data_IF_032220944738
#
_entry.id   IF_032220944738
#
_cell.length_a   1.000
_cell.length_b   1.000
_cell.length_c   1.000
_cell.angle_alpha   90.00
_cell.angle_beta   90.00
_cell.angle_gamma   90.00
#
_symmetry.space_group_name_H-M   'P 1'
#
loop_
_entity.id
_entity.type
_entity.pdbx_description
1 polymer ?
#
# COMPACT_ATOMS: atom_id res chain seq x y z
N UNK A 1 54.18 16.02 21.82
CA UNK A 1 53.41 15.51 22.12
C UNK A 1 51.72 16.03 21.30
N UNK A 2 51.76 17.50 20.97
CA UNK A 2 50.26 17.44 20.95
C UNK A 2 50.05 17.77 19.10
N UNK A 3 51.33 18.11 18.13
CA UNK A 3 51.46 17.24 17.20
C UNK A 3 51.09 15.87 16.51
N UNK A 4 51.51 15.11 17.22
CA UNK A 4 51.22 13.54 16.86
C UNK A 4 49.89 13.49 16.93
N UNK A 5 48.90 13.64 18.04
CA UNK A 5 47.65 13.50 18.42
C UNK A 5 46.57 14.26 17.46
N UNK A 6 46.99 15.17 16.76
CA UNK A 6 46.42 16.26 15.82
C UNK A 6 46.48 15.31 14.32
N UNK A 7 47.74 14.49 13.86
CA UNK A 7 47.64 14.14 12.98
C UNK A 7 47.11 12.95 13.15
N UNK A 8 47.28 11.87 13.76
CA UNK A 8 46.16 10.68 14.33
C UNK A 8 44.91 11.36 13.62
N UNK A 9 44.30 12.18 14.40
CA UNK A 9 42.99 13.15 13.94
C UNK A 9 42.27 12.97 12.62
N UNK A 10 43.23 13.57 12.18
CA UNK A 10 43.51 14.05 10.50
C UNK A 10 43.55 12.61 10.05
N UNK A 11 44.39 11.51 9.91
CA UNK A 11 44.20 10.31 9.42
C UNK A 11 42.77 9.22 9.78
N UNK A 12 42.56 9.34 10.82
CA UNK A 12 41.09 8.61 11.62
C UNK A 12 39.74 9.70 10.23
N UNK A 13 39.95 10.52 10.01
CA UNK A 13 38.66 11.33 9.24
C UNK A 13 38.98 11.16 7.79
N UNK A 14 40.35 10.17 7.50
CA UNK A 14 41.02 10.10 5.95
C UNK A 14 40.53 8.42 5.58
N UNK A 15 40.06 7.88 7.18
CA UNK A 15 39.59 6.48 6.82
C UNK A 15 38.40 6.60 6.44
N UNK A 16 37.72 7.38 7.12
CA UNK A 16 35.82 7.03 6.48
C UNK A 16 35.58 6.98 5.13
N UNK A 17 36.37 5.98 4.29
CA UNK A 17 35.22 5.02 3.25
C UNK A 17 33.82 5.26 3.27
N UNK A 18 33.43 6.53 2.60
CA UNK A 18 31.87 6.44 2.23
C UNK A 18 31.39 5.21 2.53
N UNK A 19 30.47 4.36 3.44
CA UNK A 19 30.29 3.13 3.17
C UNK A 19 30.04 2.22 2.39
N UNK A 20 30.64 1.48 1.59
CA UNK A 20 30.12 0.87 0.84
C UNK A 20 28.73 0.73 0.60
N UNK A 21 27.65 1.66 -0.32
CA UNK A 21 26.53 1.23 -0.35
C UNK A 21 26.42 -0.26 -1.06
N UNK A 22 26.11 -1.16 -0.12
CA UNK A 22 25.98 -2.65 -0.33
C UNK A 22 24.72 -2.64 -1.12
N UNK A 23 24.22 -3.01 -2.29
CA UNK A 23 23.82 -3.16 -3.19
C UNK A 23 22.40 -4.20 -2.90
N UNK A 24 21.49 -3.76 -2.01
CA UNK A 24 20.44 -4.75 -1.37
C UNK A 24 19.68 -5.02 -2.67
N UNK A 25 19.07 -6.64 -2.71
CA UNK A 25 17.89 -7.31 -3.10
C UNK A 25 16.66 -7.32 -2.76
N UNK A 26 15.99 -6.24 -3.01
CA UNK A 26 14.34 -5.76 -2.52
C UNK A 26 13.36 -6.95 -3.25
N UNK A 27 12.78 -7.49 -2.33
CA UNK A 27 11.66 -8.21 -2.67
C UNK A 27 10.02 -7.36 -2.75
N UNK A 28 8.93 -6.98 -3.61
CA UNK A 28 7.83 -6.35 -3.16
C UNK A 28 7.34 -7.08 -3.36
N UNK A 29 6.03 -7.23 -2.89
CA UNK A 29 4.63 -8.20 -2.76
C UNK A 29 3.50 -6.99 -2.67
N UNK A 30 3.13 -6.67 -4.06
CA UNK A 30 1.87 -5.65 -4.27
C UNK A 30 0.85 -6.44 -4.47
N UNK A 31 -0.56 -5.63 -3.58
CA UNK A 31 -1.93 -6.00 -4.13
C UNK A 31 -2.27 -6.75 -4.99
N UNK A 32 -3.07 -7.14 -5.20
CA UNK A 32 -3.18 -8.11 -6.35
C UNK A 32 -4.13 -6.87 -7.16
N UNK A 33 -5.01 -6.50 -6.34
CA UNK A 33 -6.34 -5.86 -6.88
C UNK A 33 -5.79 -4.50 -7.23
N UNK A 34 -5.02 -3.70 -6.87
CA UNK A 34 -4.98 -2.07 -6.44
C UNK A 34 -4.05 -1.58 -7.82
N UNK A 35 -4.30 -1.33 -8.49
CA UNK A 35 -3.03 -0.65 -9.68
C UNK A 35 -2.31 0.65 -8.91
N UNK A 36 -3.26 1.50 -8.02
CA UNK A 36 -2.50 2.74 -7.72
C UNK A 36 -1.22 2.47 -6.78
N UNK A 37 -1.41 1.33 -5.51
CA UNK A 37 -0.34 0.53 -4.84
C UNK A 37 0.73 0.21 -5.76
N UNK A 38 0.90 -0.85 -6.90
CA UNK A 38 1.70 -1.20 -7.45
C UNK A 38 2.57 0.07 -8.08
N UNK A 39 1.55 1.10 -8.45
CA UNK A 39 2.12 2.12 -9.43
C UNK A 39 3.55 2.90 -8.16
N UNK A 40 2.94 3.14 -6.87
CA UNK A 40 3.63 3.76 -6.00
C UNK A 40 4.78 2.83 -5.61
N UNK A 41 4.65 1.59 -5.49
CA UNK A 41 5.56 0.38 -5.58
C UNK A 41 6.85 0.65 -7.04
N UNK A 42 6.29 0.94 -8.38
CA UNK A 42 6.96 1.21 -9.30
C UNK A 42 8.03 2.39 -9.09
N UNK A 43 7.12 3.48 -8.50
CA UNK A 43 8.01 4.96 -7.99
C UNK A 43 9.28 4.39 -7.12
N UNK A 44 8.80 3.80 -6.18
CA UNK A 44 10.39 3.34 -5.30
C UNK A 44 11.18 2.57 -4.81
N UNK A 45 10.71 1.48 -6.83
CA UNK A 45 11.49 0.92 -7.50
C UNK A 45 12.43 1.58 -8.21
N UNK A 46 11.75 2.86 -8.85
CA UNK A 46 12.78 3.69 -9.46
C UNK A 46 14.09 4.34 -8.80
N UNK A 47 13.24 5.17 -7.60
CA UNK A 47 14.65 5.47 -6.57
C UNK A 47 15.12 4.74 -5.92
N UNK A 48 14.83 3.20 -5.45
CA UNK A 48 15.83 2.14 -5.21
C UNK A 48 16.83 1.76 -6.16
N UNK A 49 16.56 1.76 -7.28
CA UNK A 49 17.38 1.38 -7.98
C UNK A 49 18.44 3.06 -8.73
N UNK A 50 18.19 4.05 -8.63
CA UNK A 50 19.14 5.09 -8.50
C UNK A 50 20.45 5.10 -7.38
N UNK A 51 19.45 4.29 -6.10
CA UNK A 51 20.52 4.21 -4.96
C UNK A 51 21.28 2.91 -5.14
N UNK A 52 21.96 2.16 -6.22
CA UNK A 52 22.15 1.00 -6.81
C UNK A 52 21.89 -0.51 -6.08
N UNK A 53 20.03 -0.45 -5.42
CA UNK A 53 19.08 -1.34 -5.42
C UNK A 53 18.76 -1.98 -6.61
N UNK A 54 18.91 -3.29 -6.37
CA UNK A 54 17.85 -4.02 -7.26
C UNK A 54 16.75 -4.96 -6.18
N UNK A 55 15.36 -4.34 -7.41
CA UNK A 55 14.06 -4.62 -7.13
C UNK A 55 13.47 -5.57 -7.64
N UNK A 56 12.38 -6.70 -7.27
CA UNK A 56 12.00 -7.36 -7.71
C UNK A 56 10.04 -7.27 -6.72
N UNK A 57 9.62 -7.47 -7.87
CA UNK A 57 7.69 -7.67 -8.00
C UNK A 57 7.64 -8.84 -7.75
N UNK A 58 6.72 -9.47 -7.16
CA UNK A 58 6.06 -10.99 -7.06
C UNK A 58 4.42 -10.74 -7.23
N UNK A 59 4.72 -11.06 -8.48
CA UNK A 59 3.38 -10.45 -9.71
C UNK A 59 2.24 -11.89 -10.14
N UNK A 60 1.29 -12.09 -10.02
CA UNK A 60 0.34 -13.11 -10.87
C UNK A 60 1.19 -13.17 -12.04
N UNK A 61 1.05 -14.63 -13.00
CA UNK A 61 1.16 -14.47 -14.18
C UNK A 61 0.14 -13.92 -15.15
N UNK A 62 -1.13 -14.19 -14.53
CA UNK A 62 -2.24 -13.41 -15.17
C UNK A 62 -2.53 -11.55 -15.16
N UNK A 63 -1.43 -10.65 -14.51
CA UNK A 63 -1.21 -9.20 -14.35
C UNK A 63 -0.08 -8.87 -15.56
N UNK A 64 -0.58 -7.81 -16.40
CA UNK A 64 -0.27 -6.99 -17.03
C UNK A 64 0.75 -6.00 -16.50
N UNK A 65 1.91 -6.44 -16.33
CA UNK A 65 3.12 -5.19 -15.79
C UNK A 65 3.89 -5.16 -16.50
N UNK A 66 4.21 -3.65 -17.90
CA UNK A 66 5.50 -3.62 -18.31
C UNK A 66 6.82 -3.81 -17.85
N UNK A 67 7.33 -4.44 -18.43
CA UNK A 67 9.08 -4.52 -18.50
C UNK A 67 9.63 -3.02 -17.86
N UNK A 68 10.52 -3.08 -17.12
CA UNK A 68 11.64 -2.11 -17.01
C UNK A 68 12.76 -2.01 -16.15
N UNK A 69 13.70 -1.12 -17.06
CA UNK A 69 15.01 -1.12 -16.40
C UNK A 69 15.05 -1.18 -14.55
N UNK A 70 14.32 -0.34 -13.93
CA UNK A 70 14.24 -0.77 -12.45
C UNK A 70 14.07 -1.29 -11.79
N UNK A 71 13.44 -2.44 -12.61
CA UNK A 71 12.87 -3.88 -11.62
C UNK A 71 12.71 -4.64 -12.41
N UNK A 72 12.51 -5.92 -11.42
CA UNK A 72 12.79 -6.93 -11.59
C UNK A 72 11.20 -8.65 -11.74
N UNK A 73 11.00 -8.78 -12.42
CA UNK A 73 9.69 -9.56 -12.19
C UNK A 73 9.68 -10.96 -11.43
N UNK A 74 9.22 -11.21 -10.59
CA UNK A 74 8.86 -12.54 -10.27
C UNK A 74 7.75 -13.39 -10.56
N UNK A 75 7.31 -14.03 -10.94
CA UNK A 75 5.48 -14.37 -12.12
C UNK A 75 5.53 -15.89 -10.85
N UNK A 76 4.22 -15.50 -10.99
CA UNK A 76 3.60 -16.86 -10.16
C UNK A 76 2.23 -17.36 -9.83
N UNK A 77 1.55 -18.63 -10.71
CA UNK A 77 0.65 -18.76 -10.90
C UNK A 77 -0.24 -18.97 -10.06
N UNK A 78 -0.88 -17.47 -10.40
CA UNK A 78 -1.81 -16.82 -9.00
C UNK A 78 -3.91 -17.11 -9.68
N UNK A 79 -4.47 -17.08 -8.70
CA UNK A 79 -6.07 -17.23 -9.18
C UNK A 79 -6.70 -16.08 -10.01
N UNK A 80 -5.95 -14.79 -10.07
CA UNK A 80 -6.14 -13.71 -10.56
C UNK A 80 -5.65 -13.33 -11.97
N UNK A 81 -6.41 -13.03 -12.99
CA UNK A 81 -5.56 -12.51 -14.25
C UNK A 81 -6.21 -10.44 -14.19
N UNK A 82 -5.64 -9.68 -14.88
CA UNK A 82 -6.10 -8.51 -14.99
C UNK A 82 -7.96 -8.28 -15.28
N UNK A 83 -8.62 -9.74 -16.01
CA UNK A 83 -9.94 -9.25 -16.18
C UNK A 83 -10.78 -9.49 -15.26
N UNK A 84 -10.31 -11.03 -14.69
CA UNK A 84 -11.12 -11.19 -12.95
C UNK A 84 -11.30 -10.07 -12.23
N UNK A 85 -9.95 -9.79 -11.87
CA UNK A 85 -9.39 -8.20 -10.56
C UNK A 85 -10.42 -6.85 -10.78
N UNK A 86 -10.23 -6.81 -12.95
CA UNK A 86 -11.12 -5.62 -12.58
C UNK A 86 -12.37 -6.09 -12.26
N UNK A 87 -13.03 -7.11 -13.22
CA UNK A 87 -14.59 -7.55 -12.79
C UNK A 87 -15.19 -7.46 -11.66
N UNK A 88 -14.42 -8.03 -10.20
CA UNK A 88 -14.38 -7.95 -9.28
C UNK A 88 -14.45 -6.55 -8.28
N UNK A 89 -12.95 -5.85 -9.06
CA UNK A 89 -13.34 -4.29 -8.43
C UNK A 89 -14.45 -3.75 -8.89
N UNK A 90 -14.83 -3.98 -10.15
CA UNK A 90 -16.10 -3.45 -10.72
C UNK A 90 -17.53 -3.29 -9.69
N UNK A 91 -17.53 -4.61 -9.65
CA UNK A 91 -18.98 -4.87 -8.81
C UNK A 91 -18.51 -4.22 -7.43
N UNK A 92 -17.62 -4.34 -6.60
CA UNK A 92 -17.59 -4.00 -5.87
C UNK A 92 -17.37 -2.11 -6.00
N UNK A 93 -17.04 -1.55 -6.61
CA UNK A 93 -17.08 0.02 -7.07
C UNK A 93 -18.85 0.54 -6.82
N UNK A 94 -19.76 -0.27 -7.77
CA UNK A 94 -20.61 -0.15 -8.10
C UNK A 94 -21.50 -0.13 -6.87
N UNK A 95 -21.70 -1.02 -5.65
CA UNK A 95 -22.11 -1.04 -4.81
C UNK A 95 -21.60 0.07 -3.52
N UNK A 96 -19.95 0.81 -3.78
CA UNK A 96 -19.78 1.40 -2.88
C UNK A 96 -21.19 3.09 -3.28
N UNK A 97 -20.95 3.22 -4.91
CA UNK A 97 -21.45 4.43 -5.80
C UNK A 97 -23.20 3.99 -4.73
N UNK A 98 -23.73 2.90 -4.66
CA UNK A 98 -25.17 3.11 -4.21
C UNK A 98 -25.19 2.55 -2.66
N UNK A 99 -24.11 2.28 -1.94
CA UNK A 99 -24.45 2.73 -0.83
C UNK A 99 -24.85 1.48 -0.19
N UNK A 100 -23.97 0.35 -1.07
CA UNK A 100 -24.76 -1.01 -0.08
C UNK A 100 -23.47 -1.95 -0.05
N UNK A 101 -21.80 -1.26 0.02
CA UNK A 101 -21.31 -1.84 0.84
C UNK A 101 -20.94 -2.21 1.69
N UNK A 102 -21.26 -3.86 1.65
CA UNK A 102 -21.06 -4.44 3.05
C UNK A 102 -20.55 -5.18 3.98
N UNK A 103 -20.65 -5.02 5.03
CA UNK A 103 -18.96 -6.33 5.88
C UNK A 103 -18.83 -7.48 5.08
N UNK A 104 -19.84 -8.16 4.38
CA UNK A 104 -19.42 -9.57 3.82
C UNK A 104 -18.60 -9.17 2.23
N UNK A 105 -18.94 -8.30 1.89
CA UNK A 105 -17.84 -7.83 0.74
C UNK A 105 -16.58 -7.65 1.17
N UNK A 106 -16.14 -7.26 2.43
CA UNK A 106 -14.68 -7.20 2.93
C UNK A 106 -14.25 -8.41 3.03
N UNK A 107 -15.26 -9.41 3.11
CA UNK A 107 -14.63 -10.77 4.04
C UNK A 107 -14.35 -11.75 2.80
N UNK A 108 -15.08 -11.00 1.81
CA UNK A 108 -15.08 -11.80 0.05
C UNK A 108 -13.69 -11.34 -0.39
N UNK A 109 -13.02 -10.30 -0.54
CA UNK A 109 -12.19 -9.57 -0.62
C UNK A 109 -11.07 -10.28 0.43
N UNK A 110 -11.13 -10.65 1.25
CA UNK A 110 -10.44 -11.41 2.28
C UNK A 110 -9.76 -12.51 1.87
N UNK A 111 -10.55 -13.23 1.23
CA UNK A 111 -10.88 -14.63 0.88
C UNK A 111 -9.85 -15.08 -0.05
N UNK A 112 -10.36 -13.91 -1.43
CA UNK A 112 -9.72 -13.97 -2.31
C UNK A 112 -8.21 -13.88 -2.35
N UNK A 113 -7.81 -12.71 -1.25
CA UNK A 113 -6.21 -12.85 -0.81
C UNK A 113 -5.55 -14.33 -0.53
N UNK A 114 -6.69 -14.32 0.49
CA UNK A 114 -6.08 -15.68 1.14
C UNK A 114 -6.03 -17.07 0.19
N UNK A 115 -6.60 -17.29 -0.74
CA UNK A 115 -6.61 -18.10 -1.61
C UNK A 115 -5.36 -17.87 -2.30
N UNK A 116 -4.84 -16.74 -2.80
CA UNK A 116 -4.22 -16.28 -3.82
C UNK A 116 -2.62 -16.74 -2.73
N UNK A 117 -2.77 -16.35 -1.65
CA UNK A 117 -1.48 -16.75 -0.24
C UNK A 117 -1.28 -18.47 -0.31
N UNK A 118 -2.20 -19.38 -0.56
CA UNK A 118 -2.32 -20.42 -0.44
C UNK A 118 -1.76 -21.24 -1.59
N UNK A 119 -2.10 -20.31 -2.23
CA UNK A 119 -1.37 -20.97 -3.90
C UNK A 119 0.00 -20.87 -4.39
N UNK A 120 0.20 -19.37 -3.79
CA UNK A 120 1.86 -19.04 -3.79
C UNK A 120 2.58 -20.10 -2.75
N UNK A 121 2.03 -19.67 -1.46
CA UNK A 121 3.05 -20.44 -0.35
C UNK A 121 3.04 -22.24 -0.80
N UNK A 122 1.88 -22.42 -1.38
CA UNK A 122 1.51 -24.31 -2.10
C UNK A 122 2.77 -24.50 -3.28
N UNK A 123 3.22 -23.74 -4.08
CA UNK A 123 3.94 -23.70 -5.15
C UNK A 123 5.54 -24.38 -4.87
N UNK A 124 5.81 -25.20 -4.78
CA UNK A 124 7.14 -25.39 -4.26
C UNK A 124 8.38 -24.74 -5.84
N UNK A 125 8.06 -24.88 -7.16
CA UNK A 125 8.83 -24.14 -7.67
C UNK A 125 8.92 -22.65 -7.63
N UNK A 126 8.01 -22.05 -7.02
CA UNK A 126 7.77 -20.47 -6.71
C UNK A 126 8.46 -20.06 -5.53
N UNK A 127 8.72 -21.04 -4.27
CA UNK A 127 8.97 -21.02 -2.89
C UNK A 127 10.74 -21.60 -3.18
N UNK A 128 10.74 -22.56 -4.49
CA UNK A 128 12.16 -22.39 -4.41
C UNK A 128 13.59 -21.18 -5.03
N UNK A 129 12.65 -21.16 -5.83
CA UNK A 129 13.31 -19.78 -6.37
C UNK A 129 12.96 -18.52 -5.84
N UNK A 130 12.18 -18.38 -4.90
CA UNK A 130 12.12 -16.96 -3.84
C UNK A 130 13.64 -16.86 -3.04
N UNK A 131 13.87 -18.26 -2.62
CA UNK A 131 14.48 -18.82 -1.78
C UNK A 131 15.95 -18.45 -2.17
N UNK A 132 16.24 -19.22 -3.00
CA UNK A 132 17.59 -19.28 -3.73
C UNK A 132 17.91 -17.69 -4.55
N UNK A 133 16.86 -16.85 -4.59
CA UNK A 133 17.21 -15.45 -5.02
C UNK A 133 18.05 -14.29 -3.89
N UNK A 134 17.68 -14.78 -2.70
CA UNK A 134 18.65 -14.64 -1.38
C UNK A 134 17.99 -12.99 -1.47
N UNK A 135 16.66 -12.59 -0.76
CA UNK A 135 16.47 -11.15 -0.39
C UNK A 135 17.22 -10.96 0.47
N UNK A 136 17.58 -9.46 0.69
CA UNK A 136 17.76 -9.15 1.33
C UNK A 136 16.79 -8.00 2.69
N UNK A 137 15.97 -7.51 2.23
CA UNK A 137 14.49 -6.61 2.55
C UNK A 137 12.99 -7.25 1.37
N UNK A 138 12.22 -7.74 2.48
CA UNK A 138 10.79 -7.58 1.49
C UNK A 138 10.02 -6.14 2.27
N UNK A 139 9.12 -5.79 1.12
CA UNK A 139 8.37 -4.80 1.31
C UNK A 139 6.99 -5.34 1.64
N UNK A 140 6.12 -5.06 2.37
CA UNK A 140 4.95 -5.62 2.57
C UNK A 140 3.72 -4.30 2.62
N UNK A 141 2.90 -4.37 1.25
CA UNK A 141 1.59 -4.29 1.29
C UNK A 141 0.27 -4.37 2.75
N UNK A 142 0.31 -4.12 3.58
CA UNK A 142 -0.82 -4.95 4.55
C UNK A 142 -2.15 -5.07 3.98
N UNK A 143 -2.67 -4.38 2.79
CA UNK A 143 -3.72 -5.13 2.26
C UNK A 143 -3.29 -6.45 1.34
N UNK A 144 -2.18 -6.70 1.09
CA UNK A 144 -1.85 -7.87 0.66
C UNK A 144 -0.61 -8.64 2.15
N UNK A 145 -1.51 -9.50 2.82
CA UNK A 145 -0.98 -10.17 4.08
C UNK A 145 0.11 -10.89 3.77
N UNK A 146 -0.13 -11.71 2.38
CA UNK A 146 0.61 -12.87 1.99
C UNK A 146 2.38 -12.45 1.92
N UNK A 147 2.31 -11.20 2.12
CA UNK A 147 4.17 -10.47 1.60
C UNK A 147 4.34 -10.86 3.47
N UNK A 148 3.93 -11.24 5.21
CA UNK A 148 4.34 -11.09 5.89
C UNK A 148 4.80 -12.69 6.07
N UNK A 149 3.77 -13.76 5.71
CA UNK A 149 3.82 -14.93 5.47
C UNK A 149 5.32 -15.31 4.91
N UNK A 150 5.39 -14.79 3.21
CA UNK A 150 6.76 -14.66 2.58
C UNK A 150 7.64 -14.31 3.61
N UNK A 151 7.93 -13.17 3.99
CA UNK A 151 8.94 -12.94 4.56
C UNK A 151 9.38 -14.15 5.99
N UNK A 152 8.37 -14.31 6.51
CA UNK A 152 8.43 -15.15 7.62
C UNK A 152 9.27 -16.58 7.09
N UNK A 153 8.79 -16.90 5.93
CA UNK A 153 9.19 -18.58 5.16
C UNK A 153 10.61 -18.14 4.39
N UNK A 154 10.76 -16.79 4.12
CA UNK A 154 12.14 -16.95 3.57
C UNK A 154 13.49 -16.07 4.76
N UNK A 155 12.74 -16.04 5.56
CA UNK A 155 13.36 -15.42 6.84
C UNK A 155 14.42 -14.01 6.29
N UNK A 156 13.66 -13.29 5.71
CA UNK A 156 13.65 -11.56 5.74
C UNK A 156 13.37 -11.12 6.44
N UNK A 157 14.17 -9.60 6.82
CA UNK A 157 13.27 -8.72 7.16
C UNK A 157 12.81 -8.31 6.34
N UNK A 158 11.52 -7.56 6.94
CA UNK A 158 10.33 -6.88 6.12
C UNK A 158 10.03 -5.25 6.44
N UNK A 159 9.48 -4.31 5.77
CA UNK A 159 8.85 -2.92 6.46
C UNK A 159 7.89 -3.04 5.24
N UNK A 160 6.89 -2.34 6.31
CA UNK A 160 5.52 -2.37 5.78
C UNK A 160 5.56 -0.80 4.88
N UNK A 161 5.26 -0.58 3.84
CA UNK A 161 4.49 0.23 3.09
C UNK A 161 3.09 0.42 2.98
N UNK A 162 2.32 1.36 3.88
CA UNK A 162 0.61 1.83 3.73
C UNK A 162 0.39 3.34 2.85
N UNK A 163 -0.77 2.93 2.89
CA UNK A 163 -1.53 4.38 1.92
C UNK A 163 -1.83 5.16 3.58
N UNK A 164 -1.94 4.36 4.19
CA UNK A 164 -2.42 5.22 5.42
C UNK A 164 -2.10 4.11 7.04
N UNK A 165 -2.69 4.65 7.89
CA UNK A 165 -2.99 4.02 9.43
C UNK A 165 -4.14 3.81 9.48
N UNK A 166 -4.84 2.63 8.78
CA UNK A 166 -6.12 2.21 8.81
C UNK A 166 -6.50 1.33 10.28
N UNK A 167 -5.51 0.41 10.92
CA UNK A 167 -5.45 -0.42 11.45
C UNK A 167 -4.36 -0.12 12.87
N UNK A 168 -4.59 1.15 14.10
CA UNK A 168 -3.20 1.20 14.52
C UNK A 168 -2.89 0.12 15.83
N UNK A 169 -3.74 -0.92 16.00
CA UNK A 169 -3.75 -1.68 16.59
C UNK A 169 -2.85 -2.70 16.11
N UNK A 170 -3.13 -3.11 14.77
CA UNK A 170 -1.83 -3.83 14.29
C UNK A 170 -0.60 -3.77 13.68
N UNK A 171 -0.22 -1.87 14.54
CA UNK A 171 1.28 -1.66 15.09
C UNK A 171 1.72 -1.69 16.17
N UNK A 172 0.14 -1.66 17.05
CA UNK A 172 0.65 -2.22 18.40
C UNK A 172 0.40 -0.32 18.69
N UNK A 173 0.19 0.38 17.86
CA UNK A 173 0.31 1.50 18.41
C UNK A 173 -1.53 2.12 19.33
N UNK A 174 -1.08 3.19 20.32
CA UNK A 174 -2.48 3.48 21.03
C UNK A 174 -3.72 4.16 20.20
N UNK A 175 -4.43 3.29 20.03
CA UNK A 175 -5.97 3.73 20.00
C UNK A 175 -6.93 4.55 20.92
N UNK A 176 -6.73 5.90 21.12
CA UNK A 176 -7.55 6.38 22.31
C UNK A 176 -8.81 7.00 21.56
N UNK A 177 -9.85 5.99 21.28
CA UNK A 177 -11.22 6.50 20.68
C UNK A 177 -12.38 7.28 21.10
N UNK A 178 -11.73 8.46 22.20
CA UNK A 178 -12.31 9.62 22.20
C UNK A 178 -12.02 10.51 21.59
N UNK A 179 -11.25 10.38 20.20
CA UNK A 179 -10.31 11.34 19.42
C UNK A 179 -9.94 11.11 18.54
N UNK A 180 -9.71 9.72 18.28
CA UNK A 180 -9.07 9.08 17.07
C UNK A 180 -10.10 8.47 16.46
N UNK A 181 -10.76 9.09 15.25
CA UNK A 181 -11.99 8.18 14.58
C UNK A 181 -11.31 7.04 13.99
N UNK A 182 -11.89 5.97 14.03
CA UNK A 182 -12.09 4.65 12.96
C UNK A 182 -12.19 4.39 11.93
N UNK A 183 -11.09 3.87 11.25
CA UNK A 183 -11.26 3.07 9.58
C UNK A 183 -12.48 3.78 9.51
N UNK A 184 -13.64 4.12 8.41
CA UNK A 184 -14.67 4.15 7.81
C UNK A 184 -16.02 4.39 9.33
N UNK A 185 -15.30 4.90 10.16
CA UNK A 185 -16.45 5.45 11.31
C UNK A 185 -17.15 6.43 10.38
N UNK A 186 -16.60 7.20 9.52
CA UNK A 186 -17.51 8.51 8.99
C UNK A 186 -17.21 9.77 10.11
N UNK A 187 -16.17 9.55 10.98
CA UNK A 187 -16.26 10.55 12.27
C UNK A 187 -15.01 11.38 11.92
N UNK A 188 -14.90 12.42 13.07
CA UNK A 188 -13.88 13.32 12.93
C UNK A 188 -13.12 13.38 14.80
N UNK A 189 -12.28 14.08 14.80
CA UNK A 189 -11.61 14.08 15.85
C UNK A 189 -12.65 14.61 17.38
N UNK A 190 -13.28 15.66 16.87
CA UNK A 190 -14.42 16.13 17.30
C UNK A 190 -15.75 15.16 17.69
N UNK A 191 -16.02 14.58 18.43
CA UNK A 191 -17.46 13.23 18.38
C UNK A 191 -17.70 13.99 20.10
N UNK A 192 -18.92 13.97 19.79
CA UNK A 192 -19.92 14.05 21.03
C UNK A 192 -19.89 12.46 21.93
N UNK A 193 -20.36 12.39 22.61
CA UNK A 193 -20.66 11.08 23.78
C UNK A 193 -21.64 10.12 22.58
N UNK A 194 -22.17 10.23 21.62
CA UNK A 194 -22.91 9.00 20.95
C UNK A 194 -21.50 8.43 19.90
N UNK A 195 -21.24 9.82 19.43
CA UNK A 195 -19.87 9.32 18.33
C UNK A 195 -19.22 8.73 18.91
N UNK A 196 -18.24 9.01 20.01
CA UNK A 196 -17.88 8.34 20.94
C UNK A 196 -18.13 6.95 21.32
N UNK A 197 -19.34 6.86 21.11
CA UNK A 197 -19.63 5.05 21.75
C UNK A 197 -19.54 4.66 20.32
N UNK A 198 -20.15 5.00 19.15
CA UNK A 198 -20.33 4.68 17.99
C UNK A 198 -18.74 4.44 17.70
N UNK A 199 -17.47 5.04 17.87
CA UNK A 199 -16.58 4.92 17.09
C UNK A 199 -15.66 3.57 18.34
N UNK A 200 -16.14 3.14 19.43
CA UNK A 200 -15.68 2.38 19.94
C UNK A 200 -16.09 0.99 19.59
N UNK A 201 -17.84 1.26 18.59
CA UNK A 201 -18.18 0.00 18.65
C UNK A 201 -17.51 -0.36 17.38
N UNK A 202 -17.48 0.62 16.42
CA UNK A 202 -16.49 0.24 15.20
C UNK A 202 -15.27 -0.37 15.13
N UNK A 203 -14.44 0.29 16.37
CA UNK A 203 -13.22 -0.59 16.85
C UNK A 203 -13.29 -1.87 16.94
N UNK A 204 -14.42 -2.19 17.69
CA UNK A 204 -14.30 -3.34 18.46
C UNK A 204 -14.90 -4.59 17.39
N UNK A 205 -15.83 -4.26 16.27
CA UNK A 205 -16.06 -5.00 15.04
C UNK A 205 -15.19 -5.10 14.55
N UNK A 206 -14.25 -4.13 14.00
CA UNK A 206 -13.09 -4.24 13.15
C UNK A 206 -12.03 -5.19 13.70
N UNK A 207 -11.45 -4.96 15.17
CA UNK A 207 -10.81 -5.75 16.06
C UNK A 207 -11.34 -7.40 15.38
N UNK A 208 -12.41 -7.50 15.91
CA UNK A 208 -12.77 -9.01 16.01
C UNK A 208 -12.76 -9.53 14.48
N UNK A 209 -13.30 -8.82 14.09
CA UNK A 209 -13.23 -8.94 12.01
C UNK A 209 -11.56 -9.02 11.81
N UNK A 210 -10.83 -8.67 12.51
CA UNK A 210 -8.75 -8.92 11.22
C UNK A 210 -8.55 -10.06 12.72
N UNK A 211 -8.54 -9.83 13.69
CA UNK A 211 -8.27 -10.75 14.55
C UNK A 211 -8.85 -12.55 14.86
N UNK A 212 -9.99 -12.78 14.31
CA UNK A 212 -11.22 -13.86 14.47
C UNK A 212 -11.35 -14.15 13.23
N UNK A 213 -11.25 -13.47 12.13
CA UNK A 213 -11.29 -14.05 10.89
C UNK A 213 -10.46 -13.34 9.77
N UNK A 214 -9.90 -12.69 9.97
CA UNK A 214 -8.75 -12.38 8.57
C UNK A 214 -7.64 -12.86 9.03
N UNK A 215 -6.83 -13.10 10.22
CA UNK A 215 -5.89 -12.99 10.69
C UNK A 215 -5.84 -15.04 10.41
N UNK A 216 -6.61 -15.41 10.93
CA UNK A 216 -6.21 -16.96 11.24
C UNK A 216 -6.55 -17.61 9.81
N UNK A 217 -7.11 -16.81 8.89
CA UNK A 217 -6.85 -17.62 7.11
C UNK A 217 -5.08 -17.58 7.13
N UNK A 218 -4.48 -16.76 7.02
CA UNK A 218 -3.30 -16.73 7.35
C UNK A 218 -2.45 -17.64 8.28
N UNK A 219 -2.91 -18.11 9.26
CA UNK A 219 -2.40 -19.10 10.02
C UNK A 219 -2.85 -20.30 9.37
N UNK A 220 -3.93 -20.67 9.05
CA UNK A 220 -4.06 -22.00 8.81
C UNK A 220 -3.45 -22.37 7.19
N UNK A 221 -2.75 -21.56 6.29
CA UNK A 221 -1.67 -21.59 5.67
C UNK A 221 -0.67 -22.18 5.88
N UNK A 222 -0.38 -21.26 6.59
CA UNK A 222 1.01 -21.84 7.46
C UNK A 222 1.17 -22.97 7.96
N UNK A 223 -0.04 -23.25 8.57
CA UNK A 223 -0.30 -24.43 9.07
C UNK A 223 -0.05 -25.85 8.25
N UNK A 224 -0.98 -25.58 6.81
CA UNK A 224 -1.36 -26.46 5.84
C UNK A 224 -0.26 -26.84 5.28
N UNK A 225 0.75 -25.37 5.25
CA UNK A 225 2.19 -25.71 4.35
C UNK A 225 3.49 -26.03 5.45
N UNK A 226 3.04 -26.14 6.31
CA UNK A 226 3.99 -26.35 7.63
C UNK A 226 5.25 -25.97 7.58
N UNK A 227 4.90 -24.18 7.61
CA UNK A 227 5.87 -23.17 7.66
C UNK A 227 6.55 -23.53 8.95
N UNK A 228 8.08 -23.54 9.35
CA UNK A 228 8.75 -23.32 10.38
C UNK A 228 9.83 -21.94 10.74
N UNK A 229 10.04 -21.34 11.68
CA UNK A 229 9.34 -21.85 13.26
C UNK A 229 7.59 -21.67 13.28
N UNK A 230 6.94 -21.99 14.05
CA UNK A 230 5.64 -21.85 14.13
C UNK A 230 5.34 -20.26 14.94
N UNK A 231 4.46 -19.50 13.75
CA UNK A 231 4.75 -17.77 14.30
C UNK A 231 3.12 -17.57 13.91
N UNK A 232 2.45 -16.91 14.96
CA UNK A 232 0.97 -16.31 14.64
C UNK A 232 1.22 -15.16 13.54
N UNK A 233 -0.13 -14.93 12.96
CA UNK A 233 -0.16 -13.85 12.03
C UNK A 233 0.06 -12.32 12.34
N UNK A 234 -0.38 -12.48 13.83
CA UNK A 234 -0.32 -11.63 14.22
C UNK A 234 0.95 -10.95 14.87
N UNK A 235 1.50 -11.82 15.29
CA UNK A 235 2.82 -11.28 15.67
C UNK A 235 3.85 -11.14 14.35
N UNK A 236 3.81 -11.83 12.92
CA UNK A 236 4.66 -11.44 12.07
C UNK A 236 3.63 -9.80 11.73
N UNK A 237 2.81 -9.54 11.91
CA UNK A 237 2.09 -7.88 11.14
C UNK A 237 3.09 -6.92 12.72
N UNK A 238 2.87 -7.27 13.47
CA UNK A 238 3.54 -6.37 14.67
C UNK A 238 4.85 -6.30 14.73
N UNK A 239 5.33 -7.30 13.96
CA UNK A 239 7.42 -7.69 14.10
C UNK A 239 7.72 -6.84 12.59
N UNK A 240 7.13 -6.01 12.21
CA UNK A 240 7.65 -5.06 10.89
C UNK A 240 8.81 -4.44 12.09
N UNK A 241 9.52 -4.07 11.45
CA UNK A 241 10.83 -3.07 11.76
C UNK A 241 10.43 -1.44 11.50
N UNK A 242 9.63 -1.34 10.40
CA UNK A 242 9.11 -0.18 10.10
C UNK A 242 7.96 0.06 9.03
N UNK A 243 7.26 0.75 9.84
CA UNK A 243 5.89 1.23 9.44
C UNK A 243 6.13 2.62 8.10
N UNK A 244 5.97 2.52 6.82
CA UNK A 244 5.92 4.01 5.87
C UNK A 244 4.56 4.06 5.47
N UNK A 245 4.45 5.20 6.20
CA UNK A 245 3.02 5.52 5.61
C UNK A 245 3.10 6.89 4.46
N UNK A 246 2.51 6.47 3.54
CA UNK A 246 2.19 7.54 2.43
C UNK A 246 1.08 8.41 2.56
N UNK A 247 1.15 9.27 3.95
CA UNK A 247 0.21 10.19 3.99
C UNK A 247 1.28 11.31 4.98
N UNK A 248 0.31 12.37 5.09
CA UNK A 248 0.68 13.20 5.78
C UNK A 248 0.02 13.64 7.53
N UNK A 249 0.85 13.90 7.93
CA UNK A 249 0.90 14.43 9.89
C UNK A 249 -0.46 15.48 9.30
N UNK A 250 0.04 16.39 8.36
CA UNK A 250 -1.40 17.51 8.36
C UNK A 250 -2.71 17.21 8.01
N UNK A 251 -2.65 15.88 7.15
CA UNK A 251 -3.61 15.26 6.24
C UNK A 251 -4.39 14.46 7.21
N UNK A 252 -3.52 13.82 8.20
CA UNK A 252 -4.46 12.24 9.25
C UNK A 252 -4.80 13.54 10.55
N UNK A 253 -5.78 12.48 11.31
CA UNK A 253 -6.42 13.27 12.30
C UNK A 253 -5.04 12.59 13.58
N UNK A 254 -5.09 14.09 14.20
CA UNK A 254 -4.00 13.48 15.40
C UNK A 254 -3.90 12.65 16.11
N UNK A 255 -2.95 11.26 16.30
CA UNK A 255 -3.24 10.02 16.96
C UNK A 255 -1.62 9.91 17.36
N UNK A 256 -1.34 9.09 18.12
CA UNK A 256 -0.26 8.97 18.53
C UNK A 256 0.31 7.57 18.01
N UNK A 257 1.80 7.94 17.85
CA UNK A 257 2.42 6.89 16.87
C UNK A 257 3.54 6.46 17.33
N UNK A 258 4.05 5.28 17.02
CA UNK A 258 5.69 4.97 17.68
C UNK A 258 6.85 4.96 17.41
N UNK A 259 7.57 4.85 17.51
CA UNK A 259 8.98 5.19 16.40
C UNK A 259 9.70 4.13 15.31
N UNK A 260 9.15 3.28 15.41
CA UNK A 260 8.88 2.70 13.65
C UNK A 260 8.26 2.81 12.90
N UNK A 261 7.28 3.88 12.95
CA UNK A 261 6.32 4.74 12.24
C UNK A 261 6.26 6.01 11.46
N UNK A 262 6.72 5.67 10.09
CA UNK A 262 6.73 7.24 9.68
C UNK A 262 6.43 7.46 8.72
N UNK A 263 6.10 8.88 8.36
CA UNK A 263 5.20 9.49 7.68
C UNK A 263 6.03 10.11 6.10
N UNK A 264 5.58 9.40 4.72
CA UNK A 264 6.41 9.54 3.73
C UNK A 264 5.82 10.13 2.56
N UNK A 265 4.69 11.28 3.18
CA UNK A 265 3.95 11.49 2.40
C UNK A 265 3.88 12.69 1.36
N UNK A 266 3.94 12.66 0.21
CA UNK A 266 4.37 13.18 -1.50
C UNK A 266 5.26 12.39 -2.25
N UNK A 267 5.46 11.44 -2.07
CA UNK A 267 5.91 10.17 -2.42
C UNK A 267 6.19 10.02 -4.57
N UNK A 268 4.96 10.37 -4.39
CA UNK A 268 4.55 10.32 -6.05
C UNK A 268 4.70 11.89 -6.88
N UNK A 269 4.82 12.84 -5.76
CA UNK A 269 5.17 14.31 -6.56
C UNK A 269 6.60 14.14 -7.43
N UNK A 270 6.08 15.11 -8.30
CA UNK A 270 7.21 15.04 -9.57
C UNK A 270 6.95 16.66 -10.41
N UNK A 271 8.01 17.31 -10.57
CA UNK A 271 7.92 18.55 -11.18
C UNK A 271 6.93 18.57 -12.14
N UNK A 272 6.13 19.63 -12.60
CA UNK A 272 5.13 19.16 -14.19
C UNK A 272 5.83 19.16 -15.26
N UNK A 273 5.42 18.46 -15.81
CA UNK A 273 5.79 18.41 -17.45
C UNK A 273 4.95 19.21 -18.24
N UNK A 274 5.92 19.72 -19.56
CA UNK A 274 4.63 20.78 -20.12
C UNK A 274 3.24 19.77 -20.91
N UNK A 275 2.21 20.18 -20.82
CA UNK A 275 1.39 19.84 -21.65
C UNK A 275 1.63 19.58 -23.15
N UNK A 276 0.69 18.91 -23.60
CA UNK A 276 0.37 19.00 -25.25
C UNK A 276 -0.16 20.04 -25.56
N UNK A 277 0.42 20.52 -26.99
CA UNK A 277 0.17 21.82 -26.89
C UNK A 277 -1.33 22.14 -27.54
N UNK A 278 -2.02 20.96 -28.18
CA UNK A 278 -3.61 21.30 -27.86
C UNK A 278 -4.33 21.48 -26.93
N UNK A 279 -3.56 20.74 -25.71
CA UNK A 279 -3.64 20.65 -24.36
C UNK A 279 -4.10 21.87 -23.55
N UNK A 280 -2.87 22.86 -23.79
CA UNK A 280 -2.34 23.34 -23.56
C UNK A 280 -3.02 24.79 -23.73
N UNK A 281 -3.15 24.93 -25.12
CA UNK A 281 -4.29 26.13 -25.58
C UNK A 281 -5.67 25.94 -25.19
N UNK A 282 -6.05 24.89 -24.80
CA UNK A 282 -7.43 24.30 -24.43
C UNK A 282 -7.31 25.53 -23.20
N UNK A 283 -6.06 24.89 -21.83
CA UNK A 283 -6.25 25.13 -20.50
C UNK A 283 -6.24 27.04 -20.62
N UNK A 284 -5.01 27.09 -21.16
CA UNK A 284 -4.59 28.80 -21.60
C UNK A 284 -5.80 29.79 -21.99
N UNK A 285 -7.11 29.12 -22.66
CA UNK A 285 -8.50 29.97 -23.06
C UNK A 285 -9.42 29.75 -22.35
N UNK A 286 -8.95 29.64 -21.05
CA UNK A 286 -10.01 29.44 -19.55
C UNK A 286 -9.99 30.39 -18.81
N UNK A 287 -9.21 31.36 -19.10
CA UNK A 287 -8.56 32.74 -18.27
C UNK A 287 -9.81 32.96 -17.18
N UNK A 288 -10.96 33.52 -17.54
CA UNK A 288 -11.84 34.50 -16.60
C UNK A 288 -12.66 33.25 -15.69
N UNK A 289 -12.82 31.98 -15.80
CA UNK A 289 -13.24 31.40 -14.77
C UNK A 289 -12.37 29.85 -14.30
N UNK A 290 -11.72 29.71 -15.24
CA UNK A 290 -10.15 28.69 -14.91
C UNK A 290 -10.85 27.24 -15.54
N UNK A 291 -10.38 25.78 -14.87
CA UNK A 291 -11.14 24.48 -15.21
C UNK A 291 -11.03 23.67 -13.93
N UNK A 292 -11.84 22.82 -13.94
CA UNK A 292 -12.24 22.13 -13.11
C UNK A 292 -11.59 20.39 -13.21
N UNK A 293 -10.61 19.73 -12.40
CA UNK A 293 -10.14 18.48 -13.13
C UNK A 293 -10.90 17.35 -12.40
N UNK A 294 -11.75 16.45 -12.67
CA UNK A 294 -12.73 15.51 -12.44
C UNK A 294 -11.83 14.21 -12.79
N UNK A 295 -11.77 13.25 -11.38
CA UNK A 295 -11.42 11.83 -11.78
C UNK A 295 -11.47 11.22 -10.22
N UNK A 296 -11.77 9.77 -10.44
CA UNK A 296 -12.30 9.08 -9.79
C UNK A 296 -11.11 7.98 -9.18
N UNK A 297 -9.93 7.99 -9.71
CA UNK A 297 -9.02 7.28 -9.88
C UNK A 297 -8.92 5.88 -10.59
N UNK A 298 -7.72 5.01 -10.49
CA UNK A 298 -7.35 3.65 -11.41
C UNK A 298 -8.59 2.61 -11.18
N UNK A 299 -9.40 2.85 -9.83
CA UNK A 299 -10.13 1.99 -9.16
C UNK A 299 -11.29 2.34 -9.47
N UNK A 300 -11.98 3.10 -10.26
CA UNK A 300 -13.61 3.95 -10.81
C UNK A 300 -13.09 3.76 -12.48
N UNK A 301 -13.05 2.90 -13.28
CA UNK A 301 -12.46 2.63 -14.61
C UNK A 301 -14.33 3.29 -15.21
N UNK A 302 -15.14 2.62 -14.78
CA UNK A 302 -16.91 2.66 -15.07
C UNK A 302 -17.87 2.86 -13.93
N UNK A 303 -18.42 4.19 -14.25
CA UNK A 303 -19.84 4.57 -13.24
C UNK A 303 -20.92 4.01 -14.32
N UNK A 304 -21.85 3.78 -13.56
CA UNK A 304 -23.23 3.62 -14.02
C UNK A 304 -23.65 4.81 -14.38
N UNK A 305 -24.55 4.45 -16.10
CA UNK A 305 -24.79 5.54 -17.04
C UNK A 305 -25.60 6.51 -15.99
N UNK A 306 -26.61 6.17 -14.72
CA UNK A 306 -27.16 7.34 -14.11
C UNK A 306 -26.54 8.25 -13.35
N UNK A 307 -25.73 7.68 -12.62
CA UNK A 307 -24.37 8.53 -11.94
C UNK A 307 -23.74 8.93 -13.15
N UNK A 308 -23.52 8.73 -13.79
CA UNK A 308 -22.42 9.59 -14.97
C UNK A 308 -23.04 10.91 -15.61
N UNK A 309 -24.33 10.61 -15.93
CA UNK A 309 -25.48 11.51 -15.88
C UNK A 309 -25.08 12.71 -14.93
N UNK A 310 -25.57 12.51 -13.92
CA UNK A 310 -26.19 12.85 -12.78
C UNK A 310 -24.94 14.12 -12.76
N UNK A 311 -23.48 13.40 -12.52
CA UNK A 311 -22.64 14.32 -12.42
C UNK A 311 -21.77 15.21 -13.47
N UNK A 312 -22.20 14.57 -14.63
CA UNK A 312 -22.07 15.38 -16.02
C UNK A 312 -23.23 16.67 -16.05
N UNK A 313 -24.50 16.30 -15.38
CA UNK A 313 -25.27 17.36 -15.53
C UNK A 313 -25.27 18.26 -14.14
N UNK A 314 -24.61 18.15 -13.48
CA UNK A 314 -23.97 19.11 -12.21
C UNK A 314 -23.34 19.89 -13.00
N UNK A 315 -21.71 19.26 -13.44
CA UNK A 315 -20.76 19.82 -13.83
C UNK A 315 -21.04 20.75 -14.73
N UNK A 316 -21.45 20.20 -15.73
CA UNK A 316 -22.41 21.11 -16.94
C UNK A 316 -23.04 22.59 -16.11
N UNK A 317 -23.32 22.94 -15.42
CA UNK A 317 -23.79 23.99 -14.99
C UNK A 317 -22.91 24.93 -14.01
N UNK A 318 -21.00 24.43 -14.07
CA UNK A 318 -20.47 25.31 -14.09
C UNK A 318 -19.72 26.32 -14.96
N UNK A 319 -19.49 27.37 -14.85
CA UNK A 319 -19.20 28.54 -15.50
C UNK A 319 -17.44 27.82 -16.51
N UNK A 320 -16.93 27.21 -14.78
CA UNK A 320 -15.38 26.93 -15.17
C UNK A 320 -15.43 25.51 -16.43
N UNK A 321 -14.70 25.19 -17.63
CA UNK A 321 -14.25 24.11 -18.27
C UNK A 321 -14.09 22.75 -17.31
N UNK A 322 -14.85 21.94 -18.23
CA UNK A 322 -14.22 20.42 -16.89
C UNK A 322 -13.68 19.41 -17.86
N UNK A 323 -12.48 18.92 -17.24
CA UNK A 323 -11.95 18.04 -17.99
C UNK A 323 -12.09 16.41 -16.97
N UNK A 324 -12.77 15.47 -17.80
CA UNK A 324 -13.47 14.25 -16.54
C UNK A 324 -12.51 13.22 -17.29
N UNK A 325 -11.76 12.35 -16.58
CA UNK A 325 -10.97 11.25 -16.62
C UNK A 325 -11.92 10.07 -16.09
#
# INVERSE_FOLDING_TARGET
MVLLSSLLFLLGFLTWSPSASWAAKVIVVPPIMFESHLYIFKTLATALHQEGHETHFLISEGREVPPSPHYHLQRYPGIFNSSTADSFLQSKVSNIFSGRLTFLELFDILDHYSQNCDAVVGSVEVMTRLKEAKFDLLLVDPNEMCGFVLAHILGVQYAVFSTGLWYPAEVGAPAPLSYVPEFNSLLTDRMSLIQRITNTAVYLVQRFGVHYIALPKYDRIMKKHGVKPQAAMADLVQGSRLWMLCTDMALEFPRPTLPHVVYIGGILTKPPSPLPQDFEAWVNDTAEHGFVVVSFGAGVKYLSHDIAYKLAGALARLPQRVVWR
#
